data_IF_741565205819
#
_entry.id   IF_741565205819
#
_cell.length_a   1.000
_cell.length_b   1.000
_cell.length_c   1.000
_cell.angle_alpha   90.00
_cell.angle_beta   90.00
_cell.angle_gamma   90.00
#
_symmetry.space_group_name_H-M   'P 1'
#
loop_
_entity.id
_entity.type
_entity.pdbx_description
1 polymer ?
#
# COMPACT_ATOMS: atom_id res chain seq x y z
N UNK A 1 4.31 0.43 1.40
CA UNK A 1 4.46 1.06 -0.12
C UNK A 1 3.35 1.79 -0.47
N UNK A 2 3.40 2.68 -1.66
CA UNK A 2 2.85 3.96 -2.48
C UNK A 2 3.04 3.55 -3.63
N UNK A 3 1.99 3.81 -4.52
CA UNK A 3 1.75 3.71 -6.02
C UNK A 3 1.43 5.23 -6.56
N UNK A 4 2.05 5.92 -7.71
CA UNK A 4 1.93 6.37 -8.18
C UNK A 4 1.65 6.73 -9.49
N UNK A 5 0.81 6.82 -10.22
CA UNK A 5 0.26 7.19 -11.52
C UNK A 5 0.01 8.29 -12.15
N UNK A 6 -0.15 8.06 -13.54
CA UNK A 6 -0.51 9.19 -14.21
C UNK A 6 -1.88 9.88 -14.27
N UNK A 7 -2.61 11.19 -13.51
CA UNK A 7 -3.78 11.08 -13.81
C UNK A 7 -4.85 11.07 -14.87
N UNK A 8 -4.33 11.50 -15.91
CA UNK A 8 -4.49 11.34 -17.28
C UNK A 8 -4.93 9.91 -17.81
N UNK A 9 -4.25 8.97 -16.67
CA UNK A 9 -4.33 7.10 -17.10
C UNK A 9 -5.28 7.14 -15.78
N UNK A 10 -5.37 7.23 -14.70
CA UNK A 10 -5.95 6.93 -13.70
C UNK A 10 -6.59 8.28 -13.04
N UNK A 11 -7.94 8.26 -12.89
CA UNK A 11 -8.84 9.09 -12.42
C UNK A 11 -9.47 8.48 -11.55
N UNK A 12 -10.04 7.48 -11.47
CA UNK A 12 -11.39 6.93 -10.85
C UNK A 12 -10.87 5.16 -10.47
N UNK A 13 -9.89 5.81 -9.03
CA UNK A 13 -9.66 4.34 -8.52
C UNK A 13 -10.58 3.01 -8.02
N UNK A 14 -10.34 2.52 -8.42
CA UNK A 14 -11.53 0.83 -7.94
C UNK A 14 -10.74 -0.09 -7.61
N UNK A 15 -11.39 -0.87 -6.49
CA UNK A 15 -10.75 -2.52 -5.99
C UNK A 15 -11.15 -3.68 -6.45
N UNK A 16 -10.66 -4.14 -6.93
CA UNK A 16 -11.61 -6.04 -7.68
C UNK A 16 -11.18 -6.46 -7.93
N UNK A 17 -11.69 -7.72 -7.66
CA UNK A 17 -11.72 -9.07 -8.81
C UNK A 17 -11.97 -9.38 -10.04
N UNK A 18 -11.64 -9.60 -10.81
CA UNK A 18 -12.17 -10.18 -11.91
C UNK A 18 -12.75 -11.22 -11.79
N UNK A 19 -14.45 -11.72 -12.41
CA UNK A 19 -15.01 -13.42 -12.80
C UNK A 19 -14.31 -14.25 -13.80
N UNK A 20 -13.32 -14.03 -14.59
CA UNK A 20 -12.64 -14.93 -15.61
C UNK A 20 -11.45 -14.34 -15.35
N UNK A 21 -10.19 -14.88 -15.49
CA UNK A 21 -8.83 -15.12 -16.00
C UNK A 21 -8.44 -14.34 -17.32
N UNK A 22 -7.64 -13.34 -17.08
CA UNK A 22 -7.11 -12.48 -18.21
C UNK A 22 -5.76 -12.30 -17.89
N UNK A 23 -5.19 -11.70 -19.56
CA UNK A 23 -3.53 -11.71 -19.17
C UNK A 23 -3.78 -9.92 -19.05
N UNK A 24 -2.19 -9.53 -18.22
CA UNK A 24 -2.05 -7.93 -18.20
C UNK A 24 -0.55 -7.96 -17.91
N UNK A 25 -0.19 -6.90 -18.68
CA UNK A 25 0.98 -6.24 -19.11
C UNK A 25 1.53 -5.53 -17.73
N UNK A 26 2.70 -6.02 -16.64
CA UNK A 26 3.35 -5.27 -15.79
C UNK A 26 4.56 -4.40 -16.24
N UNK A 27 4.82 -3.15 -15.58
CA UNK A 27 5.93 -2.34 -15.74
C UNK A 27 7.14 -3.12 -15.67
N UNK A 28 7.57 -4.25 -15.74
CA UNK A 28 8.82 -4.70 -15.81
C UNK A 28 8.47 -5.24 -17.19
N UNK A 29 7.44 -4.98 -18.15
CA UNK A 29 7.18 -5.45 -19.71
C UNK A 29 6.69 -6.96 -19.92
N UNK A 30 6.26 -7.27 -18.86
CA UNK A 30 5.76 -9.06 -18.68
C UNK A 30 4.60 -8.85 -18.51
N UNK A 31 3.97 -10.06 -19.47
CA UNK A 31 2.94 -10.58 -19.61
C UNK A 31 2.37 -11.30 -18.53
N UNK A 32 1.52 -11.39 -17.55
CA UNK A 32 0.70 -11.84 -16.38
C UNK A 32 -0.02 -12.58 -16.65
N UNK A 33 -0.41 -13.71 -16.17
CA UNK A 33 -1.80 -14.70 -16.21
C UNK A 33 -2.55 -14.11 -15.15
N UNK A 34 -3.37 -13.58 -15.13
CA UNK A 34 -4.55 -12.75 -13.74
C UNK A 34 -5.78 -13.93 -13.62
N UNK A 35 -5.72 -14.33 -12.77
CA UNK A 35 -6.63 -15.47 -12.12
C UNK A 35 -7.97 -14.63 -11.54
N UNK A 36 -9.16 -15.33 -11.49
CA UNK A 36 -10.66 -14.83 -10.49
C UNK A 36 -10.13 -14.35 -9.44
N UNK A 37 -9.29 -14.98 -8.34
CA UNK A 37 -8.74 -14.20 -6.81
C UNK A 37 -7.68 -13.22 -6.74
N UNK A 38 -6.97 -12.80 -7.64
CA UNK A 38 -6.31 -11.70 -8.03
C UNK A 38 -6.71 -10.35 -7.81
N UNK A 39 -6.16 -9.93 -7.06
CA UNK A 39 -6.87 -8.41 -6.55
C UNK A 39 -6.08 -7.37 -7.42
N UNK A 40 -6.98 -6.62 -8.02
CA UNK A 40 -6.57 -5.64 -9.24
C UNK A 40 -7.18 -3.70 -8.88
N UNK A 41 -6.23 -3.71 -9.20
CA UNK A 41 -6.48 -1.86 -9.20
C UNK A 41 -6.60 -1.14 -10.17
N UNK A 42 -7.76 -0.34 -10.77
CA UNK A 42 -8.55 0.01 -11.64
C UNK A 42 -9.20 0.92 -11.67
N UNK A 43 -8.54 1.85 -12.74
CA UNK A 43 -9.38 2.79 -13.44
C UNK A 43 -10.66 2.69 -13.78
N UNK A 44 -11.63 2.74 -13.25
CA UNK A 44 -13.37 2.17 -13.01
C UNK A 44 -13.15 1.02 -13.40
N UNK A 45 -13.04 0.32 -14.33
CA UNK A 45 -13.11 -1.20 -15.12
C UNK A 45 -12.14 -1.64 -15.69
N UNK A 46 -10.98 -1.01 -16.27
CA UNK A 46 -9.71 -1.18 -16.79
C UNK A 46 -9.02 -1.52 -15.65
N UNK A 47 -8.04 -2.99 -15.91
CA UNK A 47 -6.98 -2.69 -14.79
C UNK A 47 -5.90 -2.02 -15.24
N UNK A 48 -5.01 -1.26 -13.93
CA UNK A 48 -3.82 -0.51 -14.12
C UNK A 48 -3.06 -0.83 -13.17
N UNK A 49 -3.18 -1.94 -12.16
CA UNK A 49 -2.04 -2.55 -11.11
C UNK A 49 -2.75 -4.09 -10.85
N UNK A 50 -1.46 -4.96 -10.21
CA UNK A 50 -1.89 -5.97 -9.82
C UNK A 50 -1.51 -5.79 -8.07
N UNK A 51 -2.82 -5.21 -7.66
CA UNK A 51 -2.80 -4.71 -6.15
C UNK A 51 -1.40 -5.33 -5.19
N UNK A 52 -1.12 -4.49 -4.34
CA UNK A 52 0.14 -4.37 -3.92
C UNK A 52 1.27 -5.35 -4.18
N UNK A 53 1.83 -5.58 -5.55
CA UNK A 53 2.67 -6.37 -5.98
C UNK A 53 3.32 -5.54 -7.68
N UNK A 54 2.30 -5.12 -8.00
CA UNK A 54 3.04 -4.89 -9.65
C UNK A 54 2.03 -3.73 -10.01
N UNK A 55 2.35 -2.58 -10.71
CA UNK A 55 2.03 -1.46 -11.93
C UNK A 55 1.90 -1.70 -13.12
N UNK A 56 0.79 -1.72 -13.42
CA UNK A 56 0.56 -1.89 -15.12
C UNK A 56 1.81 -0.94 -15.72
N UNK A 57 2.30 -1.81 -17.16
CA UNK A 57 2.83 -0.42 -18.03
C UNK A 57 1.62 1.14 -18.69
N UNK A 58 0.84 0.74 -19.23
CA UNK A 58 0.23 1.37 -19.21
C UNK A 58 -0.21 2.71 -18.52
N UNK A 59 -0.19 2.56 -17.26
CA UNK A 59 -0.54 3.61 -15.79
C UNK A 59 0.91 3.90 -15.55
N UNK A 60 2.05 4.27 -16.38
CA UNK A 60 3.09 4.47 -15.88
C UNK A 60 3.55 5.67 -16.22
N UNK A 61 4.20 6.45 -14.87
CA UNK A 61 4.60 8.05 -15.05
C UNK A 61 5.07 7.87 -16.34
N UNK A 62 5.45 9.08 -17.23
CA UNK A 62 6.09 9.54 -17.83
C UNK A 62 7.02 10.80 -17.85
N UNK A 63 7.61 11.27 -19.19
CA UNK A 63 8.59 12.39 -18.70
C UNK A 63 7.77 13.82 -19.05
N UNK A 64 6.05 13.77 -19.64
CA UNK A 64 5.40 14.84 -19.40
C UNK A 64 4.32 14.62 -19.13
N UNK A 65 4.50 13.89 -17.50
CA UNK A 65 3.31 13.68 -16.59
C UNK A 65 3.72 15.19 -15.42
N UNK A 66 2.38 15.44 -15.46
CA UNK A 66 2.11 17.07 -14.75
C UNK A 66 1.31 16.67 -13.70
N UNK A 67 0.19 15.76 -13.46
CA UNK A 67 0.03 15.57 -12.29
C UNK A 67 -0.37 13.96 -12.13
N UNK A 68 0.20 13.88 -10.60
CA UNK A 68 -0.28 12.51 -10.07
C UNK A 68 -1.37 11.79 -8.99
N UNK A 69 -1.66 10.83 -9.71
CA UNK A 69 -2.82 10.29 -8.48
C UNK A 69 -2.09 9.07 -7.73
N UNK A 70 -1.91 9.83 -6.66
CA UNK A 70 -1.24 8.68 -5.40
C UNK A 70 -2.24 7.80 -4.69
N UNK A 71 -1.65 7.01 -4.53
CA UNK A 71 -2.40 5.76 -3.91
C UNK A 71 -1.60 5.04 -2.74
N UNK A 72 -2.31 5.27 -1.54
CA UNK A 72 -1.10 4.72 -0.64
C UNK A 72 -2.26 3.43 0.21
N UNK A 73 -2.20 2.47 0.66
CA UNK A 73 -3.12 1.58 0.82
C UNK A 73 -2.69 0.50 1.41
N UNK A 74 -3.39 -0.29 2.29
CA UNK A 74 -3.25 -1.76 2.91
C UNK A 74 -4.01 -2.36 2.51
N UNK A 75 -3.55 -3.95 2.04
CA UNK A 75 -4.26 -4.84 1.38
C UNK A 75 -3.61 -6.18 2.37
N UNK A 76 -4.91 -6.80 2.13
CA UNK A 76 -4.65 -8.22 3.28
C UNK A 76 -3.54 -9.11 2.90
N UNK A 77 -3.12 -9.07 3.49
CA UNK A 77 -1.46 -9.93 3.78
C UNK A 77 -1.26 -11.28 3.07
N UNK A 78 -2.91 -11.96 3.30
CA UNK A 78 -2.52 -13.56 2.76
C UNK A 78 -2.78 -13.55 1.50
N UNK A 79 -3.82 -12.76 1.31
CA UNK A 79 -4.65 -12.40 -0.24
C UNK A 79 -3.02 -11.87 -1.60
N UNK A 80 -2.30 -10.98 -0.78
CA UNK A 80 -1.08 -10.47 -1.71
C UNK A 80 0.31 -11.99 -1.70
N UNK A 81 -0.01 -12.87 -0.35
CA UNK A 81 1.06 -14.02 -0.36
C UNK A 81 0.60 -14.85 -1.48
N UNK A 82 -0.49 -15.00 -1.69
CA UNK A 82 -1.45 -16.20 -2.52
C UNK A 82 -1.16 -16.15 -3.82
N UNK A 83 -1.10 -14.33 -4.18
CA UNK A 83 -1.47 -14.15 -5.64
C UNK A 83 0.39 -13.98 -5.73
N UNK A 84 1.41 -13.49 -5.06
CA UNK A 84 2.30 -13.26 -5.20
C UNK A 84 2.80 -15.21 -5.81
N UNK A 85 2.93 -16.03 -4.70
CA UNK A 85 3.07 -17.63 -5.09
C UNK A 85 2.39 -18.07 -6.68
N UNK A 86 1.26 -17.52 -7.23
CA UNK A 86 0.27 -18.27 -8.01
C UNK A 86 1.09 -16.98 -8.96
N UNK A 87 1.47 -16.12 -8.89
CA UNK A 87 1.99 -15.34 -10.25
C UNK A 87 3.29 -15.67 -10.66
N UNK A 88 3.73 -16.34 -9.34
CA UNK A 88 5.35 -16.60 -9.35
C UNK A 88 6.44 -14.95 -9.49
N UNK A 89 5.81 -14.22 -9.07
CA UNK A 89 6.21 -12.76 -8.88
C UNK A 89 6.20 -11.93 -7.50
N UNK A 90 7.56 -11.79 -7.23
CA UNK A 90 7.66 -11.46 -5.46
C UNK A 90 8.46 -10.11 -5.80
N UNK A 91 7.85 -9.23 -5.24
CA UNK A 91 8.64 -7.74 -5.23
C UNK A 91 9.15 -7.55 -3.85
N UNK A 92 9.42 -6.30 -3.96
CA UNK A 92 9.28 -5.29 -2.62
C UNK A 92 8.58 -4.80 -1.72
N UNK A 93 7.55 -4.94 -2.92
CA UNK A 93 5.90 -4.32 -2.20
C UNK A 93 5.11 -5.19 -1.77
N UNK A 94 4.88 -6.91 -2.55
CA UNK A 94 4.67 -7.46 -2.06
C UNK A 94 5.05 -8.27 -0.76
N UNK A 95 7.10 -8.21 -0.42
CA UNK A 95 7.14 -8.26 0.41
C UNK A 95 6.65 -7.57 2.01
N UNK A 96 6.47 -6.58 1.60
CA UNK A 96 5.69 -5.56 3.09
C UNK A 96 4.22 -5.81 3.02
N UNK A 97 3.68 -6.07 2.05
CA UNK A 97 2.42 -6.20 2.27
C UNK A 97 1.60 -7.57 2.51
N UNK A 98 2.98 -8.72 2.56
CA UNK A 98 1.98 -10.34 2.59
C UNK A 98 2.67 -9.96 4.31
N UNK A 99 3.14 -9.21 5.15
CA UNK A 99 3.60 -8.73 6.47
C UNK A 99 2.07 -8.04 7.51
N UNK A 100 1.21 -7.74 6.77
CA UNK A 100 0.26 -7.31 7.50
C UNK A 100 0.41 -5.81 8.07
N UNK A 101 0.48 -4.88 7.11
CA UNK A 101 0.74 -3.70 7.38
C UNK A 101 -0.07 -2.75 7.95
N UNK A 102 -0.05 -1.57 8.83
CA UNK A 102 -1.38 -1.27 9.24
C UNK A 102 -1.18 -0.11 8.52
N UNK A 103 -2.72 -0.31 8.70
CA UNK A 103 -3.84 1.00 8.28
C UNK A 103 -3.88 2.49 8.45
N UNK A 104 -3.61 2.24 9.49
CA UNK A 104 -3.89 3.83 9.87
C UNK A 104 -1.91 4.85 9.66
N UNK A 105 -1.01 3.67 8.44
CA UNK A 105 0.40 4.42 8.78
C UNK A 105 0.09 4.82 6.62
N UNK A 106 -1.10 5.26 6.41
CA UNK A 106 -1.13 5.00 4.94
C UNK A 106 -1.50 6.67 4.78
N UNK A 107 -2.70 7.15 5.60
CA UNK A 107 -2.76 8.71 5.46
C UNK A 107 -1.33 9.50 5.98
N UNK A 108 -0.16 9.12 7.25
CA UNK A 108 0.87 9.71 7.20
C UNK A 108 1.71 9.55 6.12
N UNK A 109 1.80 7.82 5.61
CA UNK A 109 2.52 7.99 4.18
C UNK A 109 2.01 8.69 2.76
N UNK A 110 0.96 9.07 2.85
CA UNK A 110 0.91 10.37 1.68
C UNK A 110 1.30 11.85 2.21
N UNK A 111 0.61 11.89 3.40
CA UNK A 111 1.61 13.30 4.04
C UNK A 111 2.98 13.15 4.02
N UNK A 112 3.87 12.46 4.62
CA UNK A 112 4.96 12.11 4.24
C UNK A 112 6.00 12.63 2.68
N UNK A 113 4.83 11.96 1.86
CA UNK A 113 5.05 12.10 0.02
C UNK A 113 4.83 13.41 0.17
N UNK A 114 4.00 14.11 0.22
CA UNK A 114 3.54 15.47 0.16
C UNK A 114 4.96 16.16 0.62
N UNK A 115 5.14 16.40 1.73
CA UNK A 115 5.96 17.17 2.35
C UNK A 115 7.16 16.53 1.19
N UNK A 116 7.89 15.76 1.46
CA UNK A 116 9.40 15.27 0.20
C UNK A 116 8.89 16.41 -0.90
N UNK A 117 8.46 15.84 -1.77
CA UNK A 117 8.05 16.65 -2.93
C UNK A 117 7.71 18.26 -2.67
N UNK A 118 7.14 18.75 -1.76
CA UNK A 118 7.49 20.29 -1.77
C UNK A 118 8.53 20.56 -1.01
N UNK A 119 9.61 19.86 -0.51
CA UNK A 119 10.87 20.06 0.06
C UNK A 119 11.67 20.27 -1.34
N UNK A 120 11.75 19.27 -2.17
CA UNK A 120 12.59 19.29 -3.68
C UNK A 120 11.48 20.59 -4.83
N UNK A 121 10.75 20.47 -5.04
CA UNK A 121 10.40 21.51 -5.56
C UNK A 121 8.77 22.18 -5.20
N UNK A 122 9.56 23.86 -4.27
CA UNK A 122 8.14 24.32 -4.23
C UNK A 122 6.62 24.89 -5.07
N UNK A 123 7.29 24.37 -6.34
CA UNK A 123 5.62 24.27 -6.94
C UNK A 123 4.95 23.26 -6.83
N UNK A 124 5.03 22.32 -6.31
CA UNK A 124 4.46 21.11 -6.16
C UNK A 124 2.79 21.99 -5.23
N UNK A 125 2.23 21.35 -5.86
CA UNK A 125 0.53 21.71 -4.81
C UNK A 125 -0.45 20.27 -4.82
N UNK A 126 -1.07 20.02 -4.05
CA UNK A 126 -2.51 19.32 -3.70
C UNK A 126 -3.07 19.83 -4.52
N UNK A 127 -3.78 18.98 -5.33
CA UNK A 127 -4.88 19.33 -5.77
C UNK A 127 -6.14 19.18 -6.06
N UNK A 128 -6.25 17.79 -5.06
CA UNK A 128 -7.85 17.24 -4.42
C UNK A 128 -7.94 17.18 -2.74
N UNK A 129 -9.04 17.19 -2.54
CA UNK A 129 -9.35 16.52 -1.38
C UNK A 129 -8.41 15.05 -1.17
N UNK A 130 -7.92 14.94 0.11
CA UNK A 130 -7.73 13.37 0.43
C UNK A 130 -9.54 12.18 0.21
N UNK A 131 -9.33 10.83 -0.16
CA UNK A 131 -10.19 10.37 0.01
C UNK A 131 -10.00 9.22 0.27
N UNK A 132 -10.37 8.57 1.64
CA UNK A 132 -10.12 7.79 2.65
C UNK A 132 -11.26 6.56 2.78
N UNK A 133 -11.12 5.50 2.03
CA UNK A 133 -11.72 4.49 2.09
C UNK A 133 -11.20 3.43 2.76
N UNK A 134 -11.79 3.47 4.27
CA UNK A 134 -11.02 2.24 5.31
C UNK A 134 -12.40 1.15 5.44
N UNK A 135 -12.38 -0.16 4.89
CA UNK A 135 -13.03 -0.94 4.96
C UNK A 135 -13.23 -1.80 6.22
N UNK A 136 -12.52 -1.34 7.47
CA UNK A 136 -13.21 -1.95 8.76
C UNK A 136 -11.62 -1.81 9.97
N UNK A 137 -12.04 -1.03 10.69
CA UNK A 137 -11.52 -0.52 11.57
C UNK A 137 -11.20 -1.99 12.78
N UNK A 138 -9.52 -1.88 13.01
CA UNK A 138 -9.24 -2.83 14.08
C UNK A 138 -9.63 -2.47 15.49
N UNK A 139 -10.75 -3.40 16.12
CA UNK A 139 -10.65 -3.13 18.03
C UNK A 139 -9.26 -2.79 18.45
N UNK A 140 -9.27 -1.88 19.30
CA UNK A 140 -7.85 -1.32 20.17
C UNK A 140 -8.32 -2.70 21.18
N UNK A 141 -6.59 -3.70 21.48
CA UNK A 141 -6.44 -4.26 21.94
C UNK A 141 -5.82 -3.61 23.27
N UNK A 142 -6.21 -3.80 24.59
CA UNK A 142 -5.83 -4.04 25.68
C UNK A 142 -5.26 -5.21 26.47
N UNK A 143 -3.61 -4.56 26.72
CA UNK A 143 -2.79 -5.74 27.37
C UNK A 143 -2.63 -5.28 28.76
N UNK A 144 -3.04 -6.01 29.48
CA UNK A 144 -2.74 -6.46 31.08
C UNK A 144 -0.94 -6.03 30.99
N UNK A 145 -0.34 -5.07 31.90
CA UNK A 145 0.68 -4.37 31.80
C UNK A 145 1.66 -5.42 33.01
N UNK A 146 2.46 -6.34 33.29
CA UNK A 146 3.06 -6.68 34.27
C UNK A 146 4.68 -6.66 34.53
N UNK A 147 5.02 -5.35 34.91
CA UNK A 147 5.93 -4.66 35.04
C UNK A 147 7.33 -5.66 35.40
N UNK A 148 6.97 -6.84 35.91
CA UNK A 148 7.88 -8.05 37.04
C UNK A 148 8.23 -9.25 35.28
N UNK A 149 6.93 -9.30 34.64
CA UNK A 149 7.40 -9.87 33.69
C UNK A 149 8.25 -9.37 32.74
N UNK A 150 8.27 -8.02 32.48
CA UNK A 150 9.01 -7.39 31.32
C UNK A 150 10.57 -7.53 31.94
N UNK A 151 10.88 -7.54 33.15
CA UNK A 151 12.23 -7.35 33.40
C UNK A 151 12.81 -8.50 33.84
N UNK A 152 12.11 -9.64 34.00
CA UNK A 152 12.68 -11.24 34.06
C UNK A 152 12.45 -11.28 31.95
N UNK A 153 11.85 -11.05 31.61
CA UNK A 153 11.90 -11.18 30.28
C UNK A 153 13.49 -10.09 29.50
N UNK A 154 13.58 -9.57 30.11
CA UNK A 154 14.40 -8.24 29.38
C UNK A 154 16.20 -8.60 30.36
N UNK A 155 15.97 -9.03 31.58
CA UNK A 155 16.94 -9.55 32.31
C UNK A 155 17.74 -8.14 32.44
N UNK A 156 16.93 -7.18 32.53
CA UNK A 156 17.39 -5.65 33.26
C UNK A 156 16.34 -4.97 34.07
N UNK A 157 16.15 -4.26 34.37
CA UNK A 157 15.21 -3.39 35.59
C UNK A 157 15.04 -2.27 34.80
N UNK A 158 13.72 -2.28 34.14
CA UNK A 158 13.32 -0.75 34.14
C UNK A 158 12.36 0.02 34.63
N UNK A 159 12.94 1.56 34.68
CA UNK A 159 11.90 2.08 35.71
C UNK A 159 10.94 2.92 34.59
N UNK A 160 9.22 3.14 35.59
CA UNK A 160 8.28 3.21 35.02
C UNK A 160 7.96 4.76 33.82
N UNK A 161 8.95 5.37 34.25
CA UNK A 161 9.33 6.62 33.56
C UNK A 161 9.59 6.47 32.00
N UNK A 162 10.77 5.51 32.33
CA UNK A 162 11.04 4.98 31.13
C UNK A 162 10.38 4.34 30.03
N UNK A 163 9.40 3.54 30.90
CA UNK A 163 8.31 2.24 30.42
C UNK A 163 7.12 3.44 29.28
N UNK A 164 7.20 4.75 30.43
CA UNK A 164 5.70 5.23 29.68
C UNK A 164 6.32 6.23 29.08
N UNK A 165 7.73 6.82 28.82
CA UNK A 165 7.83 7.78 27.58
C UNK A 165 8.68 7.25 26.41
N UNK A 166 8.67 5.96 26.22
CA UNK A 166 9.07 5.43 24.84
C UNK A 166 8.04 5.19 24.39
#
# INVERSE_FOLDING_TARGET
>A
PMHAFDSRKVEKIRIKRFGTPFTFQTLDGVERNIDENTLMICNDNTPVAIAGIMGGLDSEIVDDTHTLTLESATFNAVSIRKSTVRLAHRTDASMRYEKCLDPEMTVPAIARFVKLMTDVDKDVKVVSSLTDEYAFHYDTVELDFDKAFVDKYTGIEIDNDTIIST
#
